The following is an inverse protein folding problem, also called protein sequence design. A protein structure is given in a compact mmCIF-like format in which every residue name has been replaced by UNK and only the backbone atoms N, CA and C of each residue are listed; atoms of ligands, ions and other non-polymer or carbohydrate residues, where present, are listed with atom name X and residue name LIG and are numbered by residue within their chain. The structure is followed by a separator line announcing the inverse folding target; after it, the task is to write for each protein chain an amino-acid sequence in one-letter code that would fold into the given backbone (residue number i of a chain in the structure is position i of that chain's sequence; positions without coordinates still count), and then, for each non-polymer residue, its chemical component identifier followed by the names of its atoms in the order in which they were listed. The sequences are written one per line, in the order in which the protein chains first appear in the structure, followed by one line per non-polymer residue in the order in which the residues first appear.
data_IF_117505704654
#
_entry.id   IF_117505704654
#
_cell.length_a   1.000
_cell.length_b   1.000
_cell.length_c   1.000
_cell.angle_alpha   90.00
_cell.angle_beta   90.00
_cell.angle_gamma   90.00
#
_symmetry.space_group_name_H-M   'P 1'
#
loop_
_entity.id
_entity.type
_entity.pdbx_description
1 polymer ?
#
# COMPACT_ATOMS: atom_id res chain seq x y z
N UNK A 1 -38.63 12.16 -19.66
CA UNK A 1 -37.14 10.96 -19.63
C UNK A 1 -36.11 11.72 -20.32
N UNK A 2 -35.64 12.33 -19.91
CA UNK A 2 -34.06 12.29 -20.41
C UNK A 2 -33.63 13.82 -19.55
N UNK A 3 -32.58 13.12 -18.56
CA UNK A 3 -31.85 14.69 -18.18
C UNK A 3 -30.02 13.87 -17.39
N UNK A 4 -29.40 13.85 -18.65
CA UNK A 4 -28.07 14.44 -18.48
C UNK A 4 -27.10 14.00 -17.32
N UNK A 5 -26.51 12.99 -17.20
CA UNK A 5 -25.31 12.73 -16.19
C UNK A 5 -24.41 13.94 -16.30
N UNK A 6 -24.20 14.94 -15.47
CA UNK A 6 -23.06 15.50 -15.63
C UNK A 6 -21.89 14.87 -14.84
N UNK A 7 -20.94 14.54 -15.39
CA UNK A 7 -19.99 13.91 -14.67
C UNK A 7 -19.31 14.97 -13.93
N UNK A 8 -19.55 15.31 -12.80
CA UNK A 8 -18.13 15.75 -12.00
C UNK A 8 -16.87 15.18 -12.02
N UNK A 9 -15.81 15.86 -12.81
CA UNK A 9 -14.41 15.76 -12.55
C UNK A 9 -14.25 16.22 -11.52
N UNK A 10 -13.39 15.29 -10.77
CA UNK A 10 -13.13 15.42 -9.17
C UNK A 10 -11.08 16.34 -10.17
N UNK A 11 -10.94 17.06 -10.19
CA UNK A 11 -9.66 17.71 -10.07
C UNK A 11 -8.69 18.05 -8.91
N UNK A 12 -7.97 16.97 -8.58
CA UNK A 12 -6.91 16.86 -7.27
C UNK A 12 -5.87 18.14 -7.19
N UNK A 13 -5.02 17.80 -6.72
CA UNK A 13 -3.92 18.82 -6.46
C UNK A 13 -2.79 18.27 -7.27
N UNK A 14 -2.80 17.79 -7.31
CA UNK A 14 -1.34 17.07 -7.98
C UNK A 14 -1.45 17.27 -9.53
N UNK A 15 -1.01 18.29 -10.18
CA UNK A 15 -0.50 18.56 -11.69
C UNK A 15 0.29 17.25 -12.30
N UNK A 16 0.47 16.40 -11.54
CA UNK A 16 1.36 15.12 -12.05
C UNK A 16 -0.03 14.28 -12.65
N UNK A 17 0.04 13.57 -13.93
CA UNK A 17 -1.02 13.50 -14.26
C UNK A 17 -0.74 11.63 -13.64
N UNK A 18 -1.88 11.22 -13.56
CA UNK A 18 -2.22 9.84 -12.85
C UNK A 18 -2.54 9.06 -14.17
N UNK A 19 -1.42 8.10 -14.40
CA UNK A 19 -0.77 7.07 -15.41
C UNK A 19 -1.74 6.04 -15.31
N UNK A 20 -3.06 5.86 -16.23
CA UNK A 20 -3.47 4.92 -16.92
C UNK A 20 -3.39 3.95 -17.34
N UNK A 21 -2.64 2.75 -16.73
CA UNK A 21 -2.29 1.59 -17.38
C UNK A 21 -3.01 0.86 -18.20
N UNK A 22 -2.82 0.43 -19.34
CA UNK A 22 -3.65 -0.49 -19.92
C UNK A 22 -4.13 -1.77 -19.07
N UNK A 23 -5.49 -2.03 -19.25
CA UNK A 23 -6.12 -3.03 -18.77
C UNK A 23 -6.06 -4.17 -19.71
N UNK A 24 -5.99 -5.12 -19.24
CA UNK A 24 -5.52 -6.76 -19.69
C UNK A 24 -6.32 -8.00 -18.86
N UNK A 25 -7.66 -8.14 -19.10
CA UNK A 25 -7.71 -9.84 -18.21
C UNK A 25 -8.52 -9.09 -16.84
N UNK A 26 -8.80 -7.99 -16.65
CA UNK A 26 -8.88 -7.14 -15.48
C UNK A 26 -7.98 -6.72 -14.61
N UNK A 27 -6.71 -6.61 -14.98
CA UNK A 27 -5.69 -6.36 -14.67
C UNK A 27 -4.96 -5.60 -15.05
N UNK A 28 -4.52 -4.08 -14.57
CA UNK A 28 -3.82 -3.11 -14.67
C UNK A 28 -1.94 -3.38 -14.55
N UNK A 29 -1.52 -3.22 -16.05
CA UNK A 29 -0.20 -3.52 -16.45
C UNK A 29 0.58 -2.01 -15.57
N UNK A 30 1.48 -2.78 -14.66
CA UNK A 30 2.54 -2.06 -14.39
C UNK A 30 3.74 -1.38 -15.13
N UNK A 31 4.18 -1.10 -16.37
CA UNK A 31 5.43 -1.56 -16.84
C UNK A 31 6.81 -1.03 -15.87
N UNK A 32 7.65 -2.39 -15.84
CA UNK A 32 8.85 -2.20 -14.89
C UNK A 32 9.59 -1.70 -15.74
N UNK A 33 9.76 -0.39 -16.03
CA UNK A 33 11.13 -0.14 -16.99
C UNK A 33 12.37 -0.24 -16.85
N UNK A 34 12.41 -1.63 -18.33
CA UNK A 34 13.67 -1.53 -18.15
C UNK A 34 14.02 -0.44 -19.50
N UNK A 35 14.60 0.61 -19.36
CA UNK A 35 15.43 1.71 -19.85
C UNK A 35 16.55 0.76 -20.83
N UNK A 36 16.43 0.46 -21.52
CA UNK A 36 17.83 0.60 -22.93
C UNK A 36 17.08 0.76 -23.67
N UNK A 37 17.98 2.19 -24.30
CA UNK A 37 17.53 2.77 -25.45
C UNK A 37 18.15 2.18 -26.60
N UNK A 38 17.40 1.18 -27.42
CA UNK A 38 18.13 0.78 -28.83
C UNK A 38 18.82 2.07 -29.92
N UNK A 39 20.19 1.19 -29.88
CA UNK A 39 20.56 2.06 -31.03
C UNK A 39 21.39 0.84 -31.91
N UNK A 40 20.82 0.47 -32.47
CA UNK A 40 21.60 -0.54 -33.79
C UNK A 40 22.87 -0.47 -34.01
N UNK A 41 24.34 -1.76 -33.88
CA UNK A 41 24.85 -2.27 -34.50
C UNK A 41 25.90 -3.19 -33.94
N UNK A 42 26.02 -4.59 -34.76
CA UNK A 42 27.08 -5.42 -34.92
C UNK A 42 27.13 -6.67 -33.85
N UNK A 43 26.94 -7.71 -33.88
CA UNK A 43 27.34 -8.83 -33.59
C UNK A 43 28.27 -9.17 -32.27
N UNK A 44 27.87 -9.58 -31.33
CA UNK A 44 28.78 -10.23 -30.50
C UNK A 44 27.87 -11.69 -30.03
N UNK A 45 27.72 -12.69 -30.30
CA UNK A 45 27.14 -13.63 -30.01
C UNK A 45 27.97 -14.09 -28.29
N UNK A 46 27.33 -13.24 -27.21
CA UNK A 46 27.83 -14.15 -26.19
C UNK A 46 27.22 -15.27 -25.18
N UNK A 47 27.56 -16.22 -25.46
CA UNK A 47 26.72 -17.48 -24.92
C UNK A 47 26.68 -17.00 -23.48
N UNK A 48 25.14 -16.45 -23.60
CA UNK A 48 25.17 -16.44 -21.62
C UNK A 48 24.35 -17.95 -21.06
N UNK A 49 25.30 -18.82 -20.68
CA UNK A 49 25.10 -19.13 -19.72
C UNK A 49 24.26 -19.13 -18.41
N UNK A 50 22.99 -18.99 -18.91
CA UNK A 50 22.13 -19.17 -17.97
C UNK A 50 22.10 -20.01 -17.03
N UNK A 51 23.17 -19.71 -16.10
CA UNK A 51 23.15 -20.74 -14.68
C UNK A 51 21.02 -20.64 -14.29
N UNK A 52 20.94 -21.61 -14.72
CA UNK A 52 19.45 -21.83 -13.86
C UNK A 52 19.56 -22.32 -12.81
N UNK A 53 20.24 -21.63 -11.86
CA UNK A 53 19.73 -22.22 -10.14
C UNK A 53 18.52 -21.71 -9.97
N UNK A 54 17.61 -23.17 -9.98
CA UNK A 54 16.45 -23.31 -9.31
C UNK A 54 16.77 -23.15 -7.86
N UNK A 55 16.92 -21.56 -7.14
CA UNK A 55 16.47 -20.99 -5.87
C UNK A 55 15.65 -22.06 -5.36
N UNK A 56 15.87 -22.84 -4.72
CA UNK A 56 14.89 -23.05 -3.44
C UNK A 56 14.64 -22.20 -2.57
N UNK A 57 13.92 -21.57 -3.17
CA UNK A 57 13.25 -20.56 -2.07
C UNK A 57 12.75 -20.72 -0.90
N UNK A 58 13.57 -21.01 -0.04
CA UNK A 58 12.78 -21.32 1.72
C UNK A 58 13.03 -19.70 1.88
N UNK A 59 11.67 -18.85 1.80
CA UNK A 59 11.86 -17.70 1.93
C UNK A 59 12.50 -17.06 3.83
N UNK A 60 12.84 -16.26 3.27
CA UNK A 60 13.22 -15.63 4.99
C UNK A 60 12.44 -15.16 5.77
N UNK A 61 12.85 -15.22 6.66
CA UNK A 61 11.38 -14.50 8.18
C UNK A 61 11.21 -13.27 7.52
N UNK A 62 12.46 -12.66 7.24
CA UNK A 62 12.27 -11.03 7.28
C UNK A 62 11.53 -10.62 5.93
N UNK A 63 11.61 -11.91 4.67
CA UNK A 63 10.49 -10.83 3.36
C UNK A 63 9.48 -11.26 3.63
N UNK A 64 8.74 -12.79 5.06
CA UNK A 64 7.58 -12.95 5.11
C UNK A 64 7.09 -11.61 5.99
N UNK A 65 7.84 -11.19 7.04
CA UNK A 65 7.48 -10.03 7.90
C UNK A 65 7.20 -8.82 7.15
N UNK A 66 8.33 -8.68 6.18
CA UNK A 66 7.64 -7.50 5.26
C UNK A 66 6.26 -7.67 4.46
N UNK A 67 6.62 -8.66 3.39
CA UNK A 67 4.84 -8.73 3.13
C UNK A 67 3.64 -8.63 4.07
N UNK A 68 3.65 -9.32 4.88
CA UNK A 68 2.62 -9.37 5.79
C UNK A 68 2.45 -8.33 6.89
N UNK A 69 2.94 -7.03 6.32
CA UNK A 69 2.89 -5.68 7.65
C UNK A 69 3.37 -5.52 8.68
N UNK A 70 4.78 -6.22 8.73
CA UNK A 70 4.78 -5.86 10.15
C UNK A 70 4.86 -7.30 10.97
N UNK A 71 4.08 -8.59 10.59
CA UNK A 71 3.69 -9.71 11.64
C UNK A 71 4.78 -9.86 12.37
N UNK A 72 4.35 -10.54 13.56
CA UNK A 72 5.10 -10.64 14.60
C UNK A 72 5.87 -12.45 14.54
N UNK A 73 7.25 -12.60 14.74
CA UNK A 73 7.48 -13.76 14.29
C UNK A 73 6.61 -14.91 14.97
N UNK A 74 6.03 -14.97 16.42
CA UNK A 74 5.51 -16.07 16.26
C UNK A 74 4.53 -16.48 15.91
N UNK A 75 3.56 -15.24 15.28
CA UNK A 75 2.95 -15.51 14.11
C UNK A 75 2.76 -16.15 12.63
N UNK A 76 3.89 -15.30 12.07
CA UNK A 76 4.41 -16.16 10.59
C UNK A 76 5.13 -17.50 11.25
N UNK A 77 5.48 -18.13 12.00
CA UNK A 77 6.23 -19.19 12.63
C UNK A 77 4.86 -20.20 12.48
N UNK A 78 3.82 -20.12 13.17
CA UNK A 78 2.51 -20.22 13.23
C UNK A 78 1.93 -20.96 11.80
N UNK A 79 2.28 -19.96 10.93
CA UNK A 79 1.74 -20.06 9.31
C UNK A 79 2.94 -20.65 8.77
N UNK A 80 4.09 -21.62 9.11
CA UNK A 80 5.13 -22.46 8.60
C UNK A 80 5.50 -21.32 7.12
N UNK A 81 5.58 -20.26 7.17
CA UNK A 81 6.34 -19.52 6.30
C UNK A 81 7.47 -19.73 5.96
N UNK A 82 8.64 -19.96 6.98
CA UNK A 82 9.69 -20.17 7.21
C UNK A 82 10.41 -21.46 7.35
N UNK A 83 11.27 -22.02 7.38
CA UNK A 83 12.06 -22.70 7.59
C UNK A 83 13.10 -22.90 8.57
N UNK A 84 13.41 -21.95 9.00
CA UNK A 84 14.79 -21.61 9.54
C UNK A 84 15.33 -21.34 11.45
N UNK A 85 15.60 -21.90 11.78
CA UNK A 85 16.40 -21.55 13.01
C UNK A 85 16.55 -20.89 13.27
N UNK A 86 16.10 -18.88 12.82
CA UNK A 86 16.56 -18.39 13.30
C UNK A 86 15.40 -17.95 15.00
N UNK A 87 16.56 -17.14 15.82
CA UNK A 87 16.34 -17.01 16.83
C UNK A 87 15.59 -15.18 16.74
N UNK A 88 14.63 -15.59 17.46
CA UNK A 88 13.36 -14.10 17.74
C UNK A 88 14.27 -12.97 17.88
N UNK A 89 15.36 -13.17 18.58
CA UNK A 89 16.59 -12.25 19.14
C UNK A 89 17.67 -11.49 18.14
N UNK A 90 17.29 -12.26 17.32
CA UNK A 90 18.54 -12.04 16.08
C UNK A 90 18.03 -10.76 14.98
N UNK A 91 16.69 -10.58 15.09
CA UNK A 91 15.65 -10.08 14.18
C UNK A 91 15.58 -8.62 15.21
N UNK A 92 15.91 -7.73 14.38
CA UNK A 92 15.06 -6.37 15.29
C UNK A 92 14.85 -5.96 13.61
N UNK A 93 13.43 -5.14 13.96
CA UNK A 93 12.54 -4.44 13.06
C UNK A 93 12.69 -2.73 13.01
N UNK A 94 13.30 -2.37 12.70
CA UNK A 94 13.00 -0.52 13.26
C UNK A 94 11.18 0.27 12.47
N UNK A 95 11.01 -0.70 11.41
CA UNK A 95 9.88 0.18 11.62
C UNK A 95 8.67 -0.50 12.63
N UNK A 96 8.61 -1.62 13.12
CA UNK A 96 7.47 -2.21 13.75
C UNK A 96 7.28 -1.04 15.47
N UNK A 97 8.28 -0.55 15.91
CA UNK A 97 8.13 0.12 17.15
C UNK A 97 7.37 1.78 16.81
N UNK A 98 7.81 1.74 15.58
CA UNK A 98 7.14 3.62 15.34
C UNK A 98 5.89 3.02 14.97
N UNK A 99 5.44 2.21 14.17
CA UNK A 99 4.01 1.49 13.58
C UNK A 99 3.54 1.38 15.08
N UNK A 100 4.13 0.64 16.20
CA UNK A 100 3.35 0.82 17.04
C UNK A 100 3.16 1.29 18.20
N UNK A 101 3.58 2.56 18.14
CA UNK A 101 3.69 3.91 19.32
C UNK A 101 2.49 4.05 19.19
N UNK A 102 2.12 4.25 20.44
CA UNK A 102 0.87 4.95 20.55
C UNK A 102 0.71 6.86 20.91
N UNK A 103 -0.25 7.10 19.64
CA UNK A 103 0.01 8.04 19.67
C UNK A 103 -0.33 9.09 21.04
N UNK A 104 0.63 9.90 20.93
CA UNK A 104 0.64 10.55 22.60
C UNK A 104 -1.09 11.32 22.46
N UNK A 105 -0.78 11.75 23.68
CA UNK A 105 -2.92 12.05 24.23
C UNK A 105 -2.65 12.90 23.91
N UNK A 106 -3.98 13.36 23.03
CA UNK A 106 -4.53 15.02 22.67
C UNK A 106 -4.37 15.81 23.49
N UNK A 107 -3.84 16.97 23.16
CA UNK A 107 -4.08 18.61 24.16
C UNK A 107 -5.54 18.07 24.59
N UNK A 108 -5.10 18.91 25.33
CA UNK A 108 -6.86 19.41 26.01
C UNK A 108 -7.37 20.60 25.02
N UNK A 109 -8.20 20.55 24.23
CA UNK A 109 -9.00 21.28 23.13
C UNK A 109 -9.60 22.92 24.24
N UNK A 110 -9.06 23.63 23.98
CA UNK A 110 -9.52 25.07 24.42
C UNK A 110 -10.88 25.88 23.40
N UNK A 111 -11.12 24.82 22.51
CA UNK A 111 -12.39 25.67 22.22
C UNK A 111 -13.83 25.09 22.49
N UNK A 112 -14.08 25.61 23.27
CA UNK A 112 -15.50 25.79 24.24
C UNK A 112 -16.44 27.08 23.58
N UNK A 113 -17.76 26.47 23.50
CA UNK A 113 -18.67 27.91 23.24
C UNK A 113 -19.31 28.28 24.62
N UNK A 114 -18.92 29.50 24.53
CA UNK A 114 -20.11 30.41 25.58
C UNK A 114 -21.37 30.83 25.37
N UNK A 115 -21.51 30.73 24.44
CA UNK A 115 -22.97 31.41 23.82
C UNK A 115 -24.06 30.28 22.78
N UNK A 116 -25.47 29.92 22.47
CA UNK A 116 -25.86 29.26 22.08
C UNK A 116 -25.29 30.09 20.16
N UNK A 117 -25.05 28.31 19.41
CA UNK A 117 -24.90 28.31 17.95
C UNK A 117 -23.28 29.15 17.87
N UNK A 118 -22.42 29.37 18.56
CA UNK A 118 -20.98 30.04 18.70
C UNK A 118 -20.35 28.57 17.89
N UNK A 119 -20.63 27.53 18.31
CA UNK A 119 -19.76 26.41 17.92
C UNK A 119 -20.82 25.58 17.30
N UNK A 120 -20.45 25.19 15.97
CA UNK A 120 -21.30 24.16 14.90
C UNK A 120 -20.17 23.07 14.30
N UNK A 121 -20.30 21.64 14.47
CA UNK A 121 -19.53 20.74 14.24
C UNK A 121 -20.00 20.11 13.35
N UNK A 122 -19.51 20.11 12.25
CA UNK A 122 -20.38 19.06 11.35
C UNK A 122 -19.51 18.28 10.71
N UNK A 123 -20.11 17.32 10.41
CA UNK A 123 -19.15 16.08 9.72
C UNK A 123 -20.10 15.53 9.27
N UNK A 124 -19.11 14.85 7.87
CA UNK A 124 -19.54 14.35 6.62
C UNK A 124 -19.28 13.25 6.75
N UNK A 125 -20.28 12.00 7.35
CA UNK A 125 -21.01 10.98 7.54
C UNK A 125 -21.05 10.12 6.36
N UNK A 126 -20.32 9.10 5.48
CA UNK A 126 -21.33 8.48 4.65
C UNK A 126 -22.80 8.20 4.63
N UNK A 127 -23.16 7.62 3.69
CA UNK A 127 -24.85 7.50 3.57
C UNK A 127 -24.97 6.31 4.36
N UNK A 128 -26.30 7.03 5.53
CA UNK A 128 -26.47 6.05 6.34
C UNK A 128 -26.95 4.87 5.59
N UNK A 129 -26.95 3.54 6.45
CA UNK A 129 -27.29 2.10 5.81
C UNK A 129 -28.77 1.38 5.74
N UNK A 130 -29.43 2.94 6.64
CA UNK A 130 -30.83 2.33 6.37
C UNK A 130 -31.37 3.89 6.09
N UNK A 131 -32.46 3.31 5.50
CA UNK A 131 -33.51 4.29 5.65
C UNK A 131 -34.53 4.98 6.42
N UNK A 132 -33.92 6.23 6.76
CA UNK A 132 -34.37 7.05 8.35
C UNK A 132 -35.78 7.56 8.31
N UNK A 133 -36.49 7.74 7.20
CA UNK A 133 -37.61 7.90 6.26
C UNK A 133 -38.31 7.16 5.53
N UNK A 134 -39.83 7.14 5.33
CA UNK A 134 -40.58 6.69 4.61
C UNK A 134 -40.67 7.54 3.14
#
# INVERSE_FOLDING_TARGET
MLLSMVLVSWQGPTSQGVVLGKACDGLYQVQHGSTLKAAAAAGTVVTQKHSQHRHEQSSSFVSWHTRLGHLSFDKIRQLGLFCNDINKTEFICSICPKAKLHRQSFPLSATRASRPFELIHVDIWGAYRCITHD
#
